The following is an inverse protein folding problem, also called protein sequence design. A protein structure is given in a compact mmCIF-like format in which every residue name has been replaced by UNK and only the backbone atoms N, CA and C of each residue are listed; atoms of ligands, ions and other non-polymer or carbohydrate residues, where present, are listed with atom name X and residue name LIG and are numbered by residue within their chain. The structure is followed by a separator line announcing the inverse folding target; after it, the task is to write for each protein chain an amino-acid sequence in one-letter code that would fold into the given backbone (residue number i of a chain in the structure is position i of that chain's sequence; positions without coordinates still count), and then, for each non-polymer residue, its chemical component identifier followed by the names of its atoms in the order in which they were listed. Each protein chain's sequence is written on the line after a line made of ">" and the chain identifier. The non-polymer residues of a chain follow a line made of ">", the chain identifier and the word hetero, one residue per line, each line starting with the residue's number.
data_IF_542006482590
#
_entry.id   IF_542006482590
#
_cell.length_a   1.000
_cell.length_b   1.000
_cell.length_c   1.000
_cell.angle_alpha   90.00
_cell.angle_beta   90.00
_cell.angle_gamma   90.00
#
_symmetry.space_group_name_H-M   'P 1'
#
loop_
_entity.id
_entity.type
_entity.pdbx_description
1 polymer ?
#
# COMPACT_ATOMS: atom_id res chain seq x y z
N UNK A 1 -12.63 23.61 -8.44
CA UNK A 1 -11.82 22.72 -8.70
C UNK A 1 -11.38 22.91 -8.61
N UNK A 2 -11.74 22.54 -8.26
CA UNK A 2 -11.16 21.60 -8.52
C UNK A 2 -10.73 21.98 -8.14
N UNK A 3 -10.36 21.66 -8.45
CA UNK A 3 -10.09 21.14 -8.46
C UNK A 3 -9.70 20.25 -8.22
N UNK A 4 -9.64 20.44 -8.30
CA UNK A 4 -9.28 20.01 -7.96
C UNK A 4 -9.79 19.52 -8.49
N UNK A 5 -9.93 19.54 -8.32
CA UNK A 5 -9.97 18.85 -8.85
C UNK A 5 -10.58 18.87 -9.59
N UNK A 6 -10.81 18.29 -9.29
CA UNK A 6 -11.26 17.92 -9.75
C UNK A 6 -11.18 17.45 -10.11
N UNK A 7 -10.78 17.22 -10.21
CA UNK A 7 -10.74 15.97 -10.60
C UNK A 7 -12.04 15.25 -9.95
N UNK A 8 -12.19 15.04 -8.81
CA UNK A 8 -13.07 13.73 -8.86
C UNK A 8 -14.30 14.28 -9.64
N UNK A 9 -14.48 15.10 -9.81
CA UNK A 9 -15.82 14.98 -10.93
C UNK A 9 -15.93 14.67 -11.87
N UNK A 10 -14.81 14.21 -12.05
CA UNK A 10 -14.62 14.05 -13.73
C UNK A 10 -15.89 12.84 -14.10
N UNK A 11 -16.23 13.01 -14.72
CA UNK A 11 -17.62 12.02 -15.01
C UNK A 11 -17.02 10.72 -15.64
N UNK A 12 -15.68 10.93 -15.80
CA UNK A 12 -15.40 9.70 -16.29
C UNK A 12 -14.52 8.54 -15.28
N UNK A 13 -14.61 8.97 -14.12
CA UNK A 13 -14.03 8.31 -12.91
C UNK A 13 -14.82 7.42 -12.47
N UNK A 14 -14.70 6.14 -12.50
CA UNK A 14 -15.54 4.96 -11.61
C UNK A 14 -15.53 4.96 -10.57
N UNK A 15 -15.91 4.51 -9.22
CA UNK A 15 -15.88 4.32 -7.96
C UNK A 15 -14.05 3.70 -7.83
N UNK A 16 -13.36 4.21 -7.58
CA UNK A 16 -11.96 4.20 -6.66
C UNK A 16 -12.13 2.65 -6.43
N UNK A 17 -13.13 1.75 -5.45
CA UNK A 17 -12.89 0.75 -5.19
C UNK A 17 -12.82 -0.13 -6.26
N UNK A 18 -13.08 0.23 -7.69
CA UNK A 18 -13.87 -0.73 -8.31
C UNK A 18 -12.54 -0.52 -9.19
N UNK A 19 -11.60 1.08 -9.30
CA UNK A 19 -10.35 0.82 -9.89
C UNK A 19 -9.24 0.70 -9.09
N UNK A 20 -9.18 0.33 -7.75
CA UNK A 20 -7.92 -0.33 -6.62
C UNK A 20 -8.77 -1.05 -5.99
N UNK A 21 -9.05 -2.60 -6.43
CA UNK A 21 -9.63 -3.42 -5.96
C UNK A 21 -8.65 -3.50 -4.32
N UNK A 22 -7.32 -3.71 -4.48
CA UNK A 22 -6.55 -4.15 -3.45
C UNK A 22 -5.80 -2.45 -3.01
N UNK A 23 -6.45 -1.75 -2.66
CA UNK A 23 -6.29 -0.12 -2.10
C UNK A 23 -5.86 -0.44 -1.27
N UNK A 24 -6.73 -0.67 -0.35
CA UNK A 24 -6.32 -0.90 1.43
C UNK A 24 -4.80 -1.19 1.68
N UNK A 25 -4.55 -2.84 0.80
CA UNK A 25 -3.71 -3.57 1.02
C UNK A 25 -2.38 -2.47 0.08
N UNK A 26 -2.34 -2.58 -0.73
CA UNK A 26 -1.67 -2.31 -1.69
C UNK A 26 -0.96 -0.37 -1.57
N UNK A 27 -1.88 0.09 -1.36
CA UNK A 27 -1.83 1.79 -1.79
C UNK A 27 -1.56 2.06 0.11
N UNK A 28 -1.82 1.41 1.17
CA UNK A 28 -1.30 1.65 2.43
C UNK A 28 -0.26 1.00 2.83
N UNK A 29 0.42 -0.07 2.12
CA UNK A 29 1.71 -0.23 2.30
C UNK A 29 2.57 0.40 1.84
N UNK A 30 2.30 0.97 0.77
CA UNK A 30 3.29 2.37 -0.27
C UNK A 30 2.98 3.51 0.44
N UNK A 31 1.79 3.89 1.15
CA UNK A 31 1.70 5.17 1.52
C UNK A 31 2.80 5.41 3.14
N UNK A 32 2.41 3.85 4.03
CA UNK A 32 2.89 3.95 5.47
C UNK A 32 4.38 3.97 4.88
N UNK A 33 5.32 3.20 4.05
CA UNK A 33 6.43 3.16 3.72
C UNK A 33 6.78 4.49 3.38
N UNK A 34 6.46 5.21 2.69
CA UNK A 34 6.93 6.37 2.10
C UNK A 34 6.87 7.73 3.74
N UNK A 35 5.78 6.99 4.52
CA UNK A 35 5.87 8.35 5.84
C UNK A 35 6.85 8.22 6.14
N UNK A 36 7.01 6.78 6.72
CA UNK A 36 8.38 6.66 7.29
C UNK A 36 9.69 6.39 6.48
N UNK A 37 9.73 7.39 5.49
CA UNK A 37 10.74 7.27 4.54
C UNK A 37 11.85 6.36 4.06
N UNK A 38 10.97 5.11 4.63
CA UNK A 38 12.47 3.91 3.76
C UNK A 38 11.89 3.34 2.30
N UNK A 39 13.14 2.78 1.83
CA UNK A 39 13.09 2.27 0.90
C UNK A 39 12.91 0.87 0.74
N UNK A 40 12.15 0.55 -0.51
CA UNK A 40 11.42 -1.19 -0.82
C UNK A 40 12.52 -1.68 -0.23
N UNK A 41 13.68 -1.47 -0.50
CA UNK A 41 14.85 -2.62 0.03
C UNK A 41 15.40 -2.36 1.42
N UNK A 42 15.12 -0.89 1.79
CA UNK A 42 15.32 -1.00 3.48
C UNK A 42 13.72 -1.68 3.91
N UNK A 43 12.86 -1.45 3.98
CA UNK A 43 11.63 -2.31 4.30
C UNK A 43 11.80 -3.70 4.64
N UNK A 44 12.30 -3.85 3.19
CA UNK A 44 12.41 -5.73 2.88
C UNK A 44 13.10 -6.46 3.51
N UNK A 45 14.46 -5.44 4.32
CA UNK A 45 15.50 -6.22 5.54
C UNK A 45 14.92 -6.32 6.37
N UNK A 46 13.81 -5.37 6.58
CA UNK A 46 13.66 -5.07 8.15
C UNK A 46 11.96 -5.84 8.70
N UNK A 47 11.65 -6.70 7.28
CA UNK A 47 10.52 -7.30 7.29
C UNK A 47 10.83 -8.81 6.90
N UNK A 48 12.24 -9.21 6.69
CA UNK A 48 12.91 -10.05 6.04
C UNK A 48 12.64 -10.92 4.63
N UNK A 49 12.31 -9.76 3.95
CA UNK A 49 11.73 -10.51 2.54
C UNK A 49 12.84 -10.00 1.50
N UNK A 50 12.49 -10.14 -0.03
CA UNK A 50 13.52 -9.73 -0.44
C UNK A 50 12.34 -8.17 -1.55
N UNK A 51 13.40 -7.25 -2.09
CA UNK A 51 12.88 -6.14 -2.46
C UNK A 51 11.94 -6.22 -3.44
N UNK A 52 11.72 -7.38 -4.34
CA UNK A 52 10.96 -7.61 -5.51
C UNK A 52 9.45 -8.57 -4.68
N UNK A 53 9.29 -8.98 -3.50
CA UNK A 53 8.72 -9.00 -2.90
C UNK A 53 7.28 -7.97 -2.36
N UNK A 54 8.06 -6.97 -1.78
CA UNK A 54 7.73 -5.53 -1.40
C UNK A 54 6.85 -5.37 -2.38
N UNK A 55 8.16 -5.10 -3.51
CA UNK A 55 7.10 -4.14 -4.83
C UNK A 55 6.27 -5.02 -5.02
N UNK A 56 5.62 -6.23 -5.20
CA UNK A 56 5.01 -7.11 -5.92
C UNK A 56 3.94 -6.80 -4.62
N UNK A 57 3.85 -6.76 -3.25
CA UNK A 57 3.04 -6.39 -2.56
C UNK A 57 2.48 -4.74 -3.18
N UNK A 58 3.08 -4.27 -3.07
CA UNK A 58 2.84 -2.56 -3.36
C UNK A 58 2.10 -2.35 -4.57
N UNK A 59 2.00 -3.37 -5.70
CA UNK A 59 1.72 -2.92 -6.64
C UNK A 59 0.41 -4.24 -7.09
N UNK A 60 0.00 -4.52 -6.23
CA UNK A 60 -1.34 -5.45 -5.89
C UNK A 60 -0.88 -6.83 -6.57
N UNK A 61 0.21 -7.39 -6.60
CA UNK A 61 0.60 -8.52 -7.76
C UNK A 61 0.60 -9.50 -6.34
N UNK A 62 0.93 -9.18 -5.63
CA UNK A 62 0.95 -10.34 -4.48
C UNK A 62 0.00 -9.89 -3.41
N UNK A 63 -0.88 -11.16 -2.49
CA UNK A 63 -1.42 -11.00 -1.61
C UNK A 63 -0.70 -10.62 -0.30
N UNK A 64 -1.11 -9.37 0.23
CA UNK A 64 -0.56 -9.40 1.76
C UNK A 64 -1.48 -10.41 2.76
N UNK A 65 -0.74 -10.80 3.06
CA UNK A 65 -1.44 -12.55 4.40
C UNK A 65 -1.27 -12.02 5.64
N UNK A 66 -2.48 -12.40 6.54
CA UNK A 66 -2.47 -11.88 7.83
C UNK A 66 -0.80 -11.81 8.43
N UNK A 67 -0.01 -12.83 8.76
CA UNK A 67 1.34 -12.95 8.78
C UNK A 67 2.08 -12.12 8.30
N UNK A 68 2.25 -11.54 7.20
CA UNK A 68 3.13 -10.59 6.66
C UNK A 68 2.21 -9.29 6.76
N UNK A 69 1.05 -9.06 7.23
CA UNK A 69 0.80 -7.84 7.50
C UNK A 69 1.18 -7.58 9.01
N UNK A 70 1.11 -8.56 9.78
CA UNK A 70 1.59 -8.22 11.29
C UNK A 70 3.29 -7.37 11.04
N UNK A 71 3.93 -8.71 10.13
CA UNK A 71 5.43 -8.02 10.33
C UNK A 71 5.30 -6.51 9.94
N UNK A 72 4.49 -6.46 8.51
CA UNK A 72 4.79 -4.75 8.00
C UNK A 72 4.26 -3.90 9.20
N UNK A 73 3.01 -4.13 9.99
CA UNK A 73 3.06 -3.32 10.88
C UNK A 73 3.81 -3.20 11.70
N UNK A 74 4.42 -3.84 12.27
CA UNK A 74 5.43 -3.34 13.49
C UNK A 74 6.76 -2.62 12.66
N UNK A 75 7.13 -2.91 11.58
CA UNK A 75 7.81 -2.11 10.88
C UNK A 75 7.76 -0.67 10.35
N UNK A 76 6.61 -0.26 10.41
CA UNK A 76 6.30 0.73 9.79
C UNK A 76 4.95 1.67 10.85
N UNK A 77 4.81 0.60 12.55
CA UNK A 77 3.93 1.34 13.11
C UNK A 77 2.79 1.59 13.03
N UNK A 78 2.22 0.71 12.25
CA UNK A 78 0.22 0.91 12.06
C UNK A 78 -0.14 -0.04 12.64
N UNK A 79 -1.29 0.11 12.50
CA UNK A 79 -1.65 -1.13 12.39
C UNK A 79 -2.27 -2.64 11.62
N UNK A 80 -1.77 -3.05 11.91
CA UNK A 80 -2.05 -4.82 10.57
C UNK A 80 -2.76 -4.72 9.78
N UNK A 81 -4.39 -4.56 10.47
CA UNK A 81 -5.76 -4.66 9.88
C UNK A 81 -5.26 -3.31 8.72
N UNK A 82 -4.79 -2.46 8.23
CA UNK A 82 -4.45 -2.31 7.14
C UNK A 82 -4.06 -2.27 5.73
N UNK A 83 -3.24 -3.45 6.41
CA UNK A 83 -2.95 -4.15 4.81
C UNK A 83 -4.04 -5.38 4.26
N UNK A 84 -5.16 -5.38 5.39
CA UNK A 84 -6.06 -6.68 5.20
C UNK A 84 -7.38 -6.26 4.38
#
# INVERSE_FOLDING_TARGET
>A
MAFYGAVAEDPKSVPWEEVYPDFNGSVALRGARKREALTQKELARLVGVSQTHISEMEHGKRPIGKDMAKRLAKALKVNYRVFL
#
